data_IF_845762779480
#
_entry.id   IF_845762779480
#
_cell.length_a   1.000
_cell.length_b   1.000
_cell.length_c   1.000
_cell.angle_alpha   90.00
_cell.angle_beta   90.00
_cell.angle_gamma   90.00
#
_symmetry.space_group_name_H-M   'P 1'
#
loop_
_entity.id
_entity.type
_entity.pdbx_description
1 polymer ?
#
# COMPACT_ATOMS: atom_id res chain seq x y z
N UNK A 1 -1.05 18.86 5.54
CA UNK A 1 -0.74 19.69 6.45
C UNK A 1 -0.02 21.31 6.05
N UNK A 2 -1.08 22.11 6.17
CA UNK A 2 -0.51 23.72 6.01
C UNK A 2 0.79 24.35 6.40
N UNK A 3 1.51 23.74 7.06
CA UNK A 3 3.17 24.10 7.34
C UNK A 3 4.26 22.87 7.51
N UNK A 4 3.77 21.72 6.32
CA UNK A 4 4.85 21.34 5.91
C UNK A 4 4.75 20.89 4.38
N UNK A 5 5.59 20.48 3.82
CA UNK A 5 6.11 20.61 2.61
C UNK A 5 7.41 19.68 1.78
N UNK A 6 7.58 19.52 1.02
CA UNK A 6 8.58 18.64 0.39
C UNK A 6 9.68 18.96 0.50
N UNK A 7 9.74 20.63 0.17
CA UNK A 7 11.09 21.46 0.77
C UNK A 7 11.67 21.37 2.01
N UNK A 8 10.77 21.34 2.99
CA UNK A 8 10.49 21.01 4.56
C UNK A 8 11.29 19.59 4.66
N UNK A 9 10.77 18.61 3.96
CA UNK A 9 10.92 17.07 4.31
C UNK A 9 12.73 17.17 3.79
N UNK A 10 12.74 17.78 2.37
CA UNK A 10 14.61 18.23 2.62
C UNK A 10 14.99 18.58 2.90
N UNK A 11 14.86 19.73 3.34
CA UNK A 11 15.98 20.43 4.45
C UNK A 11 16.22 19.73 5.76
N UNK A 12 15.01 19.58 6.12
CA UNK A 12 15.27 18.00 7.73
C UNK A 12 16.07 17.04 7.40
N UNK A 13 16.61 16.85 6.36
CA UNK A 13 17.27 15.78 6.26
C UNK A 13 16.37 14.17 5.63
N UNK A 14 15.53 14.36 5.30
CA UNK A 14 14.84 12.78 5.23
C UNK A 14 14.91 12.59 3.48
N UNK A 15 14.88 11.21 3.40
CA UNK A 15 15.65 10.49 2.00
C UNK A 15 14.73 10.51 1.04
N UNK A 16 13.50 10.37 0.99
CA UNK A 16 12.26 10.60 0.22
C UNK A 16 11.24 11.07 0.97
N UNK A 17 10.24 11.41 0.38
CA UNK A 17 8.76 11.97 0.46
C UNK A 17 7.72 10.71 0.22
N UNK A 18 7.09 10.47 1.12
CA UNK A 18 5.81 9.36 1.34
C UNK A 18 4.39 9.62 1.34
N UNK A 19 3.58 9.43 0.63
CA UNK A 19 2.02 10.03 0.62
C UNK A 19 1.26 8.93 0.42
N UNK A 20 0.11 9.15 1.65
CA UNK A 20 -0.79 7.88 1.05
C UNK A 20 -1.88 8.65 0.30
N UNK A 21 -2.63 8.14 -0.84
CA UNK A 21 -3.75 9.27 -2.05
C UNK A 21 -4.57 7.52 -1.63
N UNK A 22 -5.67 7.53 -1.15
CA UNK A 22 -7.08 6.75 -1.28
C UNK A 22 -7.87 7.49 -2.38
N UNK A 23 -7.37 6.50 -3.52
CA UNK A 23 -8.53 6.19 -4.91
C UNK A 23 -8.68 4.94 -5.23
N UNK A 24 -10.00 5.10 -5.85
CA UNK A 24 -10.79 4.66 -6.41
C UNK A 24 -11.44 5.13 -7.54
N UNK A 25 -10.82 4.07 -8.67
CA UNK A 25 -11.19 4.47 -10.20
C UNK A 25 -12.70 5.08 -10.21
N UNK A 26 -13.82 3.94 -10.14
CA UNK A 26 -14.91 4.27 -10.15
C UNK A 26 -15.95 5.29 -9.30
N UNK A 27 -14.70 6.29 -8.66
CA UNK A 27 -15.16 7.74 -7.77
C UNK A 27 -15.52 8.74 -8.62
N UNK A 28 -16.44 9.64 -8.14
CA UNK A 28 -16.89 10.24 -8.99
C UNK A 28 -15.71 12.03 -9.47
N UNK A 29 -16.17 12.44 -10.51
CA UNK A 29 -15.01 12.69 -11.68
C UNK A 29 -14.04 13.92 -11.09
N UNK A 30 -15.00 14.58 -9.79
CA UNK A 30 -14.29 15.67 -8.55
C UNK A 30 -13.53 15.00 -8.04
N UNK A 31 -13.71 14.10 -7.33
CA UNK A 31 -12.99 13.43 -6.34
C UNK A 31 -11.62 12.88 -6.91
N UNK A 32 -12.01 12.28 -8.15
CA UNK A 32 -10.75 11.55 -9.00
C UNK A 32 -9.88 12.69 -9.50
N UNK A 33 -10.07 13.91 -9.80
CA UNK A 33 -9.53 14.81 -10.59
C UNK A 33 -8.77 15.87 -9.63
N UNK A 34 -9.48 16.04 -7.60
CA UNK A 34 -8.60 16.18 -6.55
C UNK A 34 -7.25 15.48 -6.29
N UNK A 35 -7.76 14.14 -6.30
CA UNK A 35 -6.40 13.26 -5.81
C UNK A 35 -5.57 13.44 -7.10
N UNK A 36 -6.04 13.24 -8.43
CA UNK A 36 -4.76 13.36 -9.07
C UNK A 36 -4.11 15.31 -9.42
N UNK A 37 -4.50 15.54 -8.88
CA UNK A 37 -3.41 17.28 -9.04
C UNK A 37 -2.79 17.10 -7.78
N UNK A 38 -3.90 16.38 -6.95
CA UNK A 38 -2.93 16.55 -5.53
C UNK A 38 -1.63 15.33 -5.11
N UNK A 39 -1.74 14.28 -6.28
CA UNK A 39 -0.37 13.57 -6.27
C UNK A 39 1.05 13.96 -7.25
N UNK A 40 -0.24 14.41 -8.25
CA UNK A 40 0.86 15.52 -9.40
C UNK A 40 1.50 16.78 -8.88
N UNK A 41 0.98 17.42 -8.03
CA UNK A 41 1.72 18.57 -7.32
C UNK A 41 2.47 18.47 -6.81
N UNK A 42 2.52 16.67 -5.82
CA UNK A 42 3.89 16.38 -4.88
C UNK A 42 5.05 15.27 -6.01
N UNK A 43 4.69 14.94 -6.86
CA UNK A 43 5.57 14.79 -8.05
C UNK A 43 6.42 15.54 -8.41
N UNK A 44 5.83 16.56 -9.13
CA UNK A 44 6.30 18.33 -8.78
C UNK A 44 7.31 18.46 -8.44
N UNK A 45 6.85 18.65 -7.14
CA UNK A 45 7.59 19.51 -5.86
C UNK A 45 9.07 18.56 -5.58
N UNK A 46 8.61 16.62 -6.02
CA UNK A 46 10.01 15.95 -5.46
C UNK A 46 11.02 16.06 -6.73
N UNK A 47 10.29 16.00 -7.90
CA UNK A 47 11.53 16.33 -8.62
C UNK A 47 12.28 17.87 -8.55
N UNK A 48 11.63 19.31 -8.29
CA UNK A 48 11.90 19.82 -8.22
C UNK A 48 13.29 20.10 -7.38
N UNK A 49 12.91 19.51 -5.39
CA UNK A 49 13.86 19.12 -5.02
C UNK A 49 14.48 17.84 -4.92
N UNK A 50 14.58 16.98 -6.37
CA UNK A 50 15.64 16.14 -6.51
C UNK A 50 15.72 14.88 -5.03
N UNK A 51 14.09 14.86 -4.52
CA UNK A 51 13.92 13.76 -3.56
C UNK A 51 12.75 12.71 -3.74
N UNK A 52 13.59 11.35 -3.76
CA UNK A 52 12.06 10.28 -4.10
C UNK A 52 11.01 10.57 -3.60
N UNK A 53 10.26 10.07 -4.89
CA UNK A 53 8.70 9.89 -4.51
C UNK A 53 8.27 8.73 -4.23
N UNK A 54 7.38 8.31 -3.25
CA UNK A 54 7.22 7.20 -3.07
C UNK A 54 5.43 7.26 -2.88
N UNK A 55 4.81 6.54 -3.63
CA UNK A 55 3.28 6.77 -3.78
C UNK A 55 2.84 5.49 -3.04
N UNK A 56 2.14 5.62 -1.80
CA UNK A 56 1.18 4.77 -1.12
C UNK A 56 -0.44 4.91 -1.79
N UNK A 57 -0.76 3.38 -2.56
CA UNK A 57 -2.08 3.59 -2.85
C UNK A 57 -3.37 2.49 -2.20
N UNK A 58 -4.21 2.88 -1.96
CA UNK A 58 -5.14 1.94 -1.16
C UNK A 58 -6.42 2.34 -1.83
N UNK A 59 -7.10 1.72 -2.25
CA UNK A 59 -8.87 1.60 -2.18
C UNK A 59 -9.68 1.70 -0.99
N UNK A 60 -10.65 2.42 -1.31
CA UNK A 60 -11.43 2.62 0.05
C UNK A 60 -13.05 2.66 -0.37
N UNK A 61 -14.13 1.94 0.39
CA UNK A 61 -15.45 1.91 -0.26
C UNK A 61 -16.05 2.67 0.68
N UNK A 62 -17.12 2.90 -0.52
CA UNK A 62 -18.15 3.67 -0.40
C UNK A 62 -19.13 3.36 0.73
N UNK A 63 -19.98 4.56 1.11
CA UNK A 63 -20.60 4.32 2.25
C UNK A 63 -22.06 3.56 1.61
N UNK A 64 -22.30 3.14 0.42
CA UNK A 64 -23.23 2.03 -0.36
C UNK A 64 -22.51 0.95 -0.78
N UNK A 65 -21.56 0.99 -0.20
CA UNK A 65 -20.90 -0.64 -0.79
C UNK A 65 -21.18 -1.93 0.89
N UNK A 66 -21.68 -2.89 0.43
CA UNK A 66 -22.30 -3.66 1.38
C UNK A 66 -21.07 -4.13 2.35
N UNK A 67 -20.00 -4.03 2.29
CA UNK A 67 -18.47 -4.07 3.30
C UNK A 67 -18.25 -2.82 3.84
N UNK A 68 -19.29 -1.96 3.51
CA UNK A 68 -18.51 -0.33 4.54
C UNK A 68 -18.67 -0.36 5.98
N UNK A 69 -17.37 -0.18 6.25
CA UNK A 69 -16.80 -0.11 7.95
C UNK A 69 -16.57 1.50 8.47
N UNK A 70 -17.38 1.48 9.60
CA UNK A 70 -16.04 2.78 10.09
C UNK A 70 -15.41 2.85 10.46
N UNK A 71 -14.60 1.64 10.72
CA UNK A 71 -13.25 1.43 10.94
C UNK A 71 -12.51 1.38 9.97
N UNK A 72 -10.84 1.99 10.19
CA UNK A 72 -9.91 2.08 8.94
C UNK A 72 -9.77 0.64 8.97
N UNK A 73 -10.42 0.14 8.22
CA UNK A 73 -10.20 -1.45 7.63
C UNK A 73 -10.62 -1.29 6.21
N UNK A 74 -9.08 -1.98 5.65
CA UNK A 74 -8.84 -1.97 4.40
C UNK A 74 -10.29 -2.41 3.78
N UNK A 75 -10.15 -2.83 2.30
CA UNK A 75 -12.06 -2.73 1.89
C UNK A 75 -11.79 -4.73 2.00
N UNK A 76 -12.55 -5.72 2.47
CA UNK A 76 -12.08 -6.79 2.22
C UNK A 76 -12.77 -7.64 1.21
N UNK A 77 -13.29 -7.22 0.45
CA UNK A 77 -13.75 -7.58 -0.98
C UNK A 77 -13.15 -6.51 -1.74
N UNK A 78 -11.54 -6.59 -2.29
CA UNK A 78 -11.36 -5.69 -3.17
C UNK A 78 -11.61 -6.36 -4.18
N UNK A 79 -11.98 -5.91 -5.37
CA UNK A 79 -12.26 -5.77 -6.78
C UNK A 79 -10.69 -5.63 -7.46
N UNK A 80 -9.72 -6.55 -7.10
CA UNK A 80 -8.58 -6.87 -8.14
C UNK A 80 -8.22 -5.54 -9.35
N UNK A 81 -8.84 -5.87 -9.88
CA UNK A 81 -9.39 -4.12 -10.98
C UNK A 81 -9.31 -3.21 -10.57
N UNK A 82 -9.61 -2.47 -9.61
CA UNK A 82 -10.01 -0.76 -9.02
C UNK A 82 -8.24 -0.82 -8.54
N UNK A 83 -7.54 -1.79 -7.70
CA UNK A 83 -6.36 -1.49 -7.05
C UNK A 83 -5.35 -1.37 -8.62
N UNK A 84 -5.53 -2.22 -9.08
CA UNK A 84 -4.78 -2.74 -10.53
C UNK A 84 -5.09 -1.13 -11.39
N UNK A 85 -6.17 -0.63 -11.27
CA UNK A 85 -6.26 0.78 -12.53
C UNK A 85 -5.96 1.93 -11.49
N UNK A 86 -5.92 1.88 -10.54
CA UNK A 86 -5.01 3.06 -9.50
C UNK A 86 -3.79 2.81 -9.73
N UNK A 87 -3.16 1.89 -9.66
CA UNK A 87 -1.55 2.19 -10.25
C UNK A 87 -1.27 2.12 -11.59
N UNK A 88 -2.21 2.19 -12.65
CA UNK A 88 -2.21 2.16 -14.29
C UNK A 88 -2.61 3.82 -14.19
N UNK A 89 -3.23 4.43 -13.14
CA UNK A 89 -3.44 5.94 -13.40
C UNK A 89 -2.19 6.67 -12.74
N UNK A 90 -1.66 6.42 -11.74
CA UNK A 90 -0.57 6.66 -10.82
C UNK A 90 0.79 6.21 -11.82
N UNK A 91 0.95 5.51 -12.70
CA UNK A 91 2.32 5.09 -13.09
C UNK A 91 2.49 5.81 -14.25
N UNK A 92 1.51 6.99 -14.71
CA UNK A 92 1.66 8.01 -16.36
C UNK A 92 3.00 8.92 -14.96
N UNK A 93 3.46 8.96 -16.10
CA UNK A 93 5.00 9.91 -15.98
C UNK A 93 4.71 11.41 -15.38
N UNK A 94 3.37 12.13 -15.72
CA UNK A 94 3.30 13.35 -15.33
C UNK A 94 3.11 13.39 -13.69
N UNK A 95 2.59 12.06 -13.05
CA UNK A 95 2.92 12.03 -11.45
C UNK A 95 4.20 12.19 -10.90
N UNK A 96 5.40 11.54 -11.75
CA UNK A 96 7.08 11.81 -11.33
C UNK A 96 6.75 10.79 -10.04
N UNK A 97 6.01 9.50 -9.99
CA UNK A 97 6.50 8.88 -8.70
C UNK A 97 7.35 7.63 -9.03
N UNK A 98 8.39 7.61 -8.41
CA UNK A 98 10.00 6.79 -8.41
C UNK A 98 9.30 5.33 -7.68
N UNK A 99 8.59 5.15 -6.67
CA UNK A 99 8.52 4.12 -6.14
C UNK A 99 6.58 3.82 -5.99
N UNK A 100 6.34 2.88 -5.78
CA UNK A 100 5.32 2.58 -5.67
C UNK A 100 4.87 1.71 -4.52
N UNK A 101 4.16 2.21 -3.09
CA UNK A 101 3.48 1.08 -2.27
C UNK A 101 2.32 0.98 -2.47
N UNK A 102 2.12 -0.55 -2.35
CA UNK A 102 1.04 -0.80 -3.04
C UNK A 102 0.33 -1.98 -2.32
N UNK A 103 -1.41 -1.97 -2.16
CA UNK A 103 -1.57 -3.32 -1.43
C UNK A 103 -2.20 -4.53 -2.59
N UNK A 104 -1.81 -5.76 -2.10
CA UNK A 104 -1.90 -6.60 -2.40
C UNK A 104 -3.35 -7.09 -3.60
N UNK A 105 -3.36 -7.44 -5.11
CA UNK A 105 -4.75 -7.39 -5.51
C UNK A 105 -5.85 -8.23 -5.22
N UNK A 106 -5.71 -8.50 -4.22
CA UNK A 106 -6.56 -9.85 -3.62
C UNK A 106 -6.37 -9.84 -2.21
N UNK A 107 -7.54 -10.60 -2.11
CA UNK A 107 -8.30 -10.43 -0.63
C UNK A 107 -6.68 -11.51 0.51
N UNK A 108 -7.33 -11.39 1.85
CA UNK A 108 -6.07 -12.20 2.53
C UNK A 108 -6.81 -13.50 2.13
N UNK A 109 -7.87 -14.46 2.01
CA UNK A 109 -8.61 -15.13 1.95
C UNK A 109 -8.53 -16.18 0.97
N UNK A 110 -7.81 -15.58 -0.23
CA UNK A 110 -7.43 -15.41 -1.55
C UNK A 110 -6.22 -16.19 -1.64
N UNK A 111 -5.59 -15.64 -0.32
CA UNK A 111 -3.68 -16.43 -0.13
C UNK A 111 -4.00 -17.35 1.12
N UNK A 112 -5.04 -18.02 1.10
CA UNK A 112 -5.31 -18.63 1.98
C UNK A 112 -5.17 -20.40 1.30
N UNK A 113 -4.29 -21.49 1.57
CA UNK A 113 -4.50 -22.86 0.99
C UNK A 113 -3.61 -22.64 -0.69
N UNK A 114 -4.48 -22.99 -1.36
CA UNK A 114 -4.01 -23.60 -3.07
C UNK A 114 -4.34 -22.02 -3.57
N UNK A 115 -3.20 -21.56 -3.95
CA UNK A 115 -3.08 -19.72 -4.76
C UNK A 115 -3.86 -20.23 -6.69
N UNK A 116 -5.44 -19.68 -6.65
CA UNK A 116 -5.69 -20.19 -7.79
C UNK A 116 -5.34 -19.01 -8.86
N UNK A 117 -5.59 -19.40 -10.03
CA UNK A 117 -4.95 -19.24 -10.95
C UNK A 117 -5.38 -17.36 -11.72
N UNK A 118 -6.53 -16.88 -11.00
CA UNK A 118 -7.18 -15.26 -11.08
C UNK A 118 -6.42 -14.97 -10.06
N UNK A 119 -6.05 -15.51 -8.68
CA UNK A 119 -5.08 -15.02 -7.81
C UNK A 119 -3.61 -14.14 -8.43
N UNK A 120 -3.00 -15.17 -9.47
CA UNK A 120 -1.58 -15.57 -9.89
C UNK A 120 -1.60 -14.16 -10.83
N UNK A 121 -2.86 -14.22 -12.17
CA UNK A 121 -2.91 -13.64 -12.85
C UNK A 121 -3.13 -11.71 -12.10
N UNK A 122 -3.88 -12.01 -10.70
CA UNK A 122 -4.16 -10.55 -10.25
C UNK A 122 -2.69 -9.97 -10.01
N UNK A 123 -2.00 -10.52 -9.39
CA UNK A 123 -0.82 -10.07 -8.57
C UNK A 123 0.61 -9.70 -10.63
N UNK A 124 0.46 -10.33 -11.51
CA UNK A 124 0.69 -10.17 -12.89
C UNK A 124 0.61 -8.98 -13.84
N UNK A 125 -0.72 -8.56 -13.55
CA UNK A 125 -1.41 -7.28 -13.62
C UNK A 125 -0.95 -6.28 -12.94
N UNK A 126 -0.96 -6.84 -11.49
CA UNK A 126 -0.53 -5.23 -10.62
C UNK A 126 0.95 -4.78 -11.29
N UNK A 127 1.88 -5.75 -11.11
CA UNK A 127 3.08 -5.45 -11.57
C UNK A 127 3.60 -4.86 -13.12
N UNK A 128 2.62 -5.25 -14.33
CA UNK A 128 2.31 -4.91 -15.24
C UNK A 128 1.97 -3.56 -15.28
N UNK A 129 1.36 -2.79 -14.42
CA UNK A 129 0.33 -1.78 -14.41
C UNK A 129 1.76 -0.36 -13.85
N UNK A 130 2.65 -0.82 -12.96
CA UNK A 130 3.75 -0.18 -12.44
C UNK A 130 4.38 0.37 -13.55
N UNK A 131 4.37 0.16 -14.64
CA UNK A 131 4.91 0.75 -15.88
C UNK A 131 6.64 0.36 -15.76
N UNK A 132 7.19 -0.49 -15.23
CA UNK A 132 8.27 -1.02 -14.99
C UNK A 132 9.05 0.03 -13.65
N UNK A 133 7.96 0.47 -13.06
CA UNK A 133 8.32 1.53 -11.71
C UNK A 133 8.87 0.52 -10.89
N UNK A 134 9.73 0.92 -9.39
CA UNK A 134 9.71 -0.18 -8.82
C UNK A 134 9.06 0.16 -7.73
N UNK A 135 8.66 -1.35 -7.00
CA UNK A 135 7.26 -1.18 -6.06
C UNK A 135 7.39 -2.59 -4.79
N UNK A 136 6.59 -2.23 -3.93
CA UNK A 136 6.84 -2.67 -2.91
C UNK A 136 5.27 -2.95 -2.06
N UNK A 137 5.17 -4.34 -1.66
CA UNK A 137 3.93 -4.62 -1.40
C UNK A 137 3.82 -4.56 0.25
N UNK A 138 2.69 -3.94 0.51
CA UNK A 138 2.13 -3.33 1.97
C UNK A 138 1.25 -4.64 2.41
N UNK A 139 1.63 -4.79 4.11
CA UNK A 139 0.90 -6.31 4.53
C UNK A 139 -0.73 -5.77 5.03
N UNK A 140 -0.98 -4.58 4.72
CA UNK A 140 -2.23 -4.48 4.91
C UNK A 140 -2.94 -5.03 6.01
N UNK A 141 -2.20 -5.40 7.16
CA UNK A 141 -2.91 -6.19 8.47
C UNK A 141 -3.08 -7.68 8.23
N UNK A 142 -2.36 -8.37 7.10
CA UNK A 142 -3.26 -9.89 6.89
C UNK A 142 -1.93 -10.77 7.63
N UNK A 143 -2.91 -11.75 8.63
CA UNK A 143 -2.19 -12.60 9.20
C UNK A 143 -0.94 -13.41 8.63
N UNK A 144 0.19 -13.87 9.48
CA UNK A 144 1.13 -14.01 8.84
C UNK A 144 1.46 -14.81 7.81
N UNK A 145 0.40 -16.24 7.89
CA UNK A 145 0.68 -17.21 6.39
C UNK A 145 0.34 -16.33 5.29
N UNK A 146 -0.78 -16.15 5.14
CA UNK A 146 -1.40 -14.78 4.12
C UNK A 146 -0.39 -13.99 3.46
N UNK A 147 0.26 -13.17 4.40
CA UNK A 147 1.45 -12.42 3.95
C UNK A 147 2.75 -13.49 3.32
N UNK A 148 2.82 -14.37 3.92
CA UNK A 148 4.43 -15.08 3.28
C UNK A 148 3.71 -15.35 1.72
N UNK A 149 2.20 -15.96 1.21
CA UNK A 149 1.90 -15.96 0.14
C UNK A 149 1.46 -14.92 -0.64
N UNK A 150 1.43 -13.35 0.37
CA UNK A 150 1.13 -12.28 -0.53
C UNK A 150 2.72 -12.17 -0.97
N UNK A 151 4.32 -12.46 -0.47
CA UNK A 151 5.36 -12.11 -0.10
C UNK A 151 6.09 -12.57 -1.16
N UNK A 152 5.95 -13.89 -1.42
CA UNK A 152 5.87 -15.28 -2.69
C UNK A 152 5.65 -14.78 -3.88
N UNK A 153 4.35 -14.29 -4.35
CA UNK A 153 3.56 -13.80 -5.34
C UNK A 153 4.02 -12.21 -5.70
N UNK A 154 3.90 -11.65 -4.65
CA UNK A 154 4.68 -10.20 -5.14
C UNK A 154 6.17 -10.21 -5.43
N UNK A 155 6.56 -10.71 -4.99
CA UNK A 155 8.36 -11.39 -5.45
C UNK A 155 8.61 -12.04 -6.53
N UNK A 156 7.98 -12.87 -7.16
CA UNK A 156 7.71 -13.87 -8.28
C UNK A 156 7.04 -13.03 -9.46
N UNK A 157 6.68 -11.69 -9.39
CA UNK A 157 5.89 -10.66 -10.12
C UNK A 157 7.35 -9.47 -10.29
N UNK A 158 8.20 -9.64 -9.57
CA UNK A 158 8.93 -8.40 -9.23
C UNK A 158 8.83 -7.61 -8.27
N UNK A 159 8.17 -7.54 -7.40
CA UNK A 159 8.73 -6.55 -6.52
C UNK A 159 9.77 -6.43 -5.65
N UNK A 160 10.42 -5.53 -5.18
CA UNK A 160 11.13 -4.99 -5.04
C UNK A 160 12.17 -5.15 -3.35
N UNK A 161 10.11 -5.18 -2.66
CA UNK A 161 10.69 -5.30 -0.83
C UNK A 161 8.93 -5.28 -0.90
N UNK A 162 8.85 -5.13 0.49
CA UNK A 162 7.72 -4.98 1.55
C UNK A 162 7.94 -3.95 2.30
N UNK A 163 6.66 -3.35 2.95
CA UNK A 163 6.33 -2.35 4.03
C UNK A 163 5.35 -3.17 4.64
N UNK A 164 5.95 -3.67 5.92
CA UNK A 164 5.04 -4.43 7.19
C UNK A 164 5.27 -3.64 8.27
N UNK A 165 3.91 -3.82 9.19
CA UNK A 165 3.97 -3.22 10.44
C UNK A 165 2.98 -3.75 11.28
N UNK A 166 1.70 -3.92 11.25
CA UNK A 166 0.62 -4.73 12.02
C UNK A 166 0.76 -6.02 12.15
N UNK A 167 1.15 -6.51 10.60
CA UNK A 167 1.26 -8.03 10.56
C UNK A 167 2.97 -8.66 11.38
N UNK A 168 3.34 -7.89 11.67
CA UNK A 168 5.03 -7.71 12.58
C UNK A 168 4.21 -7.96 14.01
N UNK A 169 3.94 -6.90 14.44
CA UNK A 169 3.99 -6.56 15.88
C UNK A 169 2.39 -6.76 16.48
N UNK A 170 1.22 -6.76 15.98
CA UNK A 170 0.06 -6.61 16.64
C UNK A 170 -0.41 -8.01 17.38
N UNK A 171 -0.10 -8.94 16.90
CA UNK A 171 -0.10 -10.25 17.75
C UNK A 171 0.79 -10.09 19.36
N UNK A 172 1.98 -9.17 19.38
CA UNK A 172 2.79 -9.11 20.52
C UNK A 172 1.70 -7.71 21.42
N UNK A 173 1.28 -6.51 20.53
CA UNK A 173 0.37 -6.14 21.20
C UNK A 173 -0.76 -6.42 22.11
N UNK A 174 -1.69 -7.26 21.72
CA UNK A 174 -2.60 -7.91 21.78
C UNK A 174 -2.91 -8.38 23.38
N UNK A 175 -1.43 -8.47 23.84
CA UNK A 175 -0.81 -8.79 25.34
C UNK A 175 -1.16 -7.41 26.82
N UNK A 176 -1.03 -6.49 25.54
CA UNK A 176 -1.51 -4.99 26.50
C UNK A 176 -2.67 -5.08 27.00
N UNK A 177 -2.50 -4.46 28.87
CA UNK A 177 -1.64 -3.80 29.39
C UNK A 177 0.08 -4.53 30.06
N UNK A 178 -0.08 -5.91 29.58
CA UNK A 178 0.83 -6.19 30.37
C UNK A 178 2.14 -6.40 29.62
N UNK A 179 2.77 -5.04 29.97
CA UNK A 179 4.08 -4.68 29.25
C UNK A 179 5.44 -5.83 29.32
N UNK A 180 5.53 -6.82 30.23
CA UNK A 180 6.35 -7.64 30.08
C UNK A 180 6.19 -8.68 29.03
N UNK A 181 4.68 -9.00 28.85
CA UNK A 181 4.33 -10.16 27.89
C UNK A 181 4.43 -9.44 26.56
N UNK A 182 3.91 -8.10 26.36
CA UNK A 182 4.04 -7.29 25.22
C UNK A 182 5.84 -7.52 24.69
N UNK A 183 6.83 -7.05 25.51
CA UNK A 183 8.00 -6.81 25.26
C UNK A 183 8.49 -8.34 24.73
N UNK A 184 8.16 -9.26 25.71
CA UNK A 184 8.77 -10.78 24.92
C UNK A 184 8.19 -11.15 24.00
N UNK A 185 6.60 -10.56 23.56
CA UNK A 185 6.02 -11.12 22.28
C UNK A 185 7.40 -10.29 21.12
N UNK A 186 7.49 -8.88 21.43
CA UNK A 186 8.22 -8.34 20.08
C UNK A 186 9.20 -9.03 19.88
N UNK A 187 9.79 -9.68 21.07
CA UNK A 187 11.50 -10.34 20.75
C UNK A 187 11.44 -11.19 20.25
N UNK A 188 10.45 -12.37 20.10
CA UNK A 188 10.28 -13.34 20.07
C UNK A 188 9.58 -13.36 18.76
N UNK A 189 8.46 -13.26 19.14
CA UNK A 189 7.11 -13.49 17.59
C UNK A 189 7.63 -12.44 16.35
N UNK A 190 7.71 -11.59 16.77
CA UNK A 190 8.09 -10.47 15.67
C UNK A 190 9.02 -10.18 15.43
N UNK A 191 10.32 -10.92 15.89
CA UNK A 191 11.80 -11.13 14.99
C UNK A 191 11.44 -11.99 14.14
N UNK A 192 10.85 -13.41 14.42
CA UNK A 192 10.60 -14.61 13.40
C UNK A 192 10.24 -13.88 12.46
N UNK A 193 9.72 -13.17 11.76
CA UNK A 193 9.50 -12.75 10.29
C UNK A 193 10.42 -12.88 9.62
#
# INVERSE_FOLDING_TARGET
IDNWSVEKIKKAGGDAVKVLAWYRPDAEKKSLEYQQQYVQRIGEECEKYSIPFLLELLVYPFQDDDHHTKEYIEQKQKKSQHVIDSVKEFAKEKYKVDIFKLEAPVDSNDLEGDISKETEDAFKNLAKATNNKPWVVLSSGMGKTSFYKCLELAYQNGASGYLAGRTIWLDAFKNYPNIENVDKGLKTESVSY
#
